data_IF_008936635426
#
_entry.id   IF_008936635426
#
_cell.length_a   1.000
_cell.length_b   1.000
_cell.length_c   1.000
_cell.angle_alpha   90.00
_cell.angle_beta   90.00
_cell.angle_gamma   90.00
#
_symmetry.space_group_name_H-M   'P 1'
#
loop_
_entity.id
_entity.type
_entity.pdbx_description
1 polymer ?
#
# COMPACT_ATOMS: atom_id res chain seq x y z
N UNK A 1 -8.69 1.51 2.56
CA UNK A 1 -7.81 0.65 2.03
C UNK A 1 -6.66 0.07 2.99
N UNK A 2 -6.65 -1.04 3.58
CA UNK A 2 -5.85 -1.62 5.02
C UNK A 2 -4.83 -2.02 4.34
N UNK A 3 -3.66 -1.17 4.73
CA UNK A 3 -2.10 -1.93 3.92
C UNK A 3 -1.47 -3.19 5.38
N UNK A 4 -1.82 -4.41 4.78
CA UNK A 4 -1.16 -5.62 5.56
C UNK A 4 -0.36 -6.55 4.33
N UNK A 5 1.14 -6.15 5.06
CA UNK A 5 1.73 -6.98 4.21
C UNK A 5 1.46 -8.48 4.24
N UNK A 6 1.13 -9.10 3.15
CA UNK A 6 1.25 -11.07 3.03
C UNK A 6 2.91 -11.06 3.33
N UNK A 7 3.58 -12.21 3.88
CA UNK A 7 4.80 -12.26 4.04
C UNK A 7 5.03 -13.29 2.72
N UNK A 8 3.80 -14.00 2.60
CA UNK A 8 4.01 -15.31 1.13
C UNK A 8 4.50 -14.86 0.42
N UNK A 9 4.30 -13.46 -0.33
CA UNK A 9 4.51 -12.58 -1.48
C UNK A 9 5.44 -11.42 -1.38
N UNK A 10 6.76 -11.81 -1.88
CA UNK A 10 7.53 -10.92 -1.75
C UNK A 10 7.16 -9.89 -2.86
N UNK A 11 6.88 -9.66 -3.82
CA UNK A 11 6.61 -9.20 -5.05
C UNK A 11 5.48 -7.82 -4.79
N UNK A 12 5.94 -6.52 -4.85
CA UNK A 12 4.93 -5.64 -5.03
C UNK A 12 4.87 -5.46 -3.48
N UNK A 13 5.25 -6.08 -2.20
CA UNK A 13 5.57 -5.31 -1.26
C UNK A 13 6.23 -3.93 -0.92
N UNK A 14 4.84 -3.46 0.11
CA UNK A 14 5.58 -1.77 0.06
C UNK A 14 6.17 -1.44 1.24
N UNK A 15 6.61 -0.59 1.58
CA UNK A 15 8.03 -0.63 3.03
C UNK A 15 7.22 -1.28 4.11
N UNK A 16 8.02 -2.01 4.86
CA UNK A 16 6.85 -2.12 6.00
C UNK A 16 6.97 -0.96 6.99
N UNK A 17 7.47 0.25 7.33
CA UNK A 17 7.01 1.27 8.21
C UNK A 17 5.82 1.47 7.66
N UNK A 18 4.80 1.24 6.44
CA UNK A 18 3.48 1.50 5.98
C UNK A 18 2.27 0.24 6.87
N UNK A 19 3.27 -0.50 7.27
CA UNK A 19 2.02 -1.64 7.54
C UNK A 19 1.49 -1.27 8.66
N UNK A 20 -0.23 -1.63 8.51
CA UNK A 20 -1.39 -1.18 9.02
C UNK A 20 -1.78 0.52 9.30
N UNK A 21 -1.30 0.76 7.86
CA UNK A 21 -1.49 1.67 7.68
C UNK A 21 -2.97 2.09 7.21
N UNK A 22 -3.59 3.23 7.16
CA UNK A 22 -4.43 3.21 6.12
C UNK A 22 -5.19 4.50 5.12
N UNK A 23 -4.99 3.75 4.03
CA UNK A 23 -4.76 4.67 2.72
C UNK A 23 -5.50 4.40 1.74
N UNK A 24 -5.77 5.62 0.78
CA UNK A 24 -7.05 5.42 -0.27
C UNK A 24 -6.39 5.48 -1.45
N UNK A 25 -6.79 4.55 -2.30
CA UNK A 25 -6.74 4.46 -4.17
C UNK A 25 -6.41 5.57 -4.73
N UNK A 26 -5.58 6.10 -5.06
CA UNK A 26 -5.82 7.49 -6.04
C UNK A 26 -5.80 6.79 -7.56
N UNK A 27 -5.28 5.42 -7.65
CA UNK A 27 -5.09 4.88 -9.05
C UNK A 27 -4.59 3.52 -9.32
N UNK A 28 -4.47 3.01 -10.45
CA UNK A 28 -3.94 1.88 -10.75
C UNK A 28 -2.87 1.75 -11.93
N UNK A 29 -1.98 1.68 -11.43
CA UNK A 29 -0.76 1.14 -12.25
C UNK A 29 -0.24 -0.24 -12.86
N UNK A 30 -0.86 -0.82 -13.84
CA UNK A 30 -0.90 -2.37 -14.30
C UNK A 30 -1.28 -3.02 -13.22
N UNK A 31 -0.54 -4.29 -12.28
CA UNK A 31 -1.54 -5.39 -11.79
C UNK A 31 -1.58 -4.20 -10.11
N UNK A 32 -0.51 -3.46 -9.91
CA UNK A 32 -0.47 -2.49 -8.66
C UNK A 32 -1.61 -1.24 -8.89
N UNK A 33 -1.78 -1.00 -7.00
CA UNK A 33 -2.63 0.40 -6.68
C UNK A 33 -1.61 1.48 -6.61
N UNK A 34 -2.35 2.36 -6.74
CA UNK A 34 -1.81 3.98 -6.13
C UNK A 34 -2.51 3.81 -4.77
N UNK A 35 -1.34 3.82 -3.64
CA UNK A 35 -2.17 4.40 -2.54
C UNK A 35 -1.76 5.21 -1.98
N UNK A 36 -2.65 6.25 -1.38
CA UNK A 36 -1.73 7.48 -0.94
C UNK A 36 -2.18 7.34 0.11
N UNK A 37 -0.98 7.30 1.12
CA UNK A 37 -1.05 7.27 3.01
C UNK A 37 -0.34 8.38 3.74
N UNK A 38 -0.94 9.25 4.70
CA UNK A 38 -0.66 10.19 5.43
C UNK A 38 0.83 9.73 6.26
N UNK A 39 2.10 10.26 6.37
CA UNK A 39 3.43 9.82 7.21
C UNK A 39 3.73 11.20 7.87
N UNK A 40 3.56 11.36 8.96
CA UNK A 40 4.44 12.41 9.77
C UNK A 40 3.67 13.83 9.41
N UNK A 41 2.65 13.84 8.93
CA UNK A 41 1.96 15.38 8.43
C UNK A 41 2.34 15.25 6.54
N UNK A 42 3.01 14.38 6.15
CA UNK A 42 3.13 14.79 4.44
C UNK A 42 2.31 13.55 3.87
N UNK A 43 1.72 13.58 2.77
CA UNK A 43 1.07 12.66 1.59
C UNK A 43 2.15 11.89 1.17
N UNK A 44 2.27 10.27 0.99
CA UNK A 44 3.42 9.38 -0.03
C UNK A 44 2.20 8.55 -0.55
N UNK A 45 2.81 8.29 -2.05
CA UNK A 45 2.05 7.53 -2.58
C UNK A 45 3.12 6.53 -2.66
N UNK A 46 1.91 5.10 -2.79
CA UNK A 46 2.91 3.75 -2.66
C UNK A 46 2.26 2.97 -3.49
N UNK A 47 3.22 2.22 -4.59
CA UNK A 47 3.05 1.12 -5.42
C UNK A 47 2.51 -0.11 -4.04
N UNK A 48 1.52 -0.51 -4.29
CA UNK A 48 1.29 -1.41 -3.84
C UNK A 48 0.24 -2.82 -4.50
N UNK A 49 0.51 -4.33 -4.40
CA UNK A 49 0.00 -5.03 -5.20
C UNK A 49 -1.47 -5.21 -4.15
N UNK A 50 -2.31 -5.82 -4.77
CA UNK A 50 -3.97 -6.08 -4.07
C UNK A 50 -3.41 -7.07 -3.24
N UNK A 51 -2.85 -7.97 -2.99
CA UNK A 51 -2.21 -9.17 -2.12
C UNK A 51 -1.81 -8.53 -0.96
N UNK A 52 -1.53 -7.18 -1.04
CA UNK A 52 -1.06 -6.54 0.50
C UNK A 52 -2.17 -5.69 0.87
N UNK A 53 -3.14 -5.60 0.20
CA UNK A 53 -3.76 -4.95 1.04
C UNK A 53 -5.67 -5.57 1.69
N UNK A 54 -6.14 -4.77 2.44
CA UNK A 54 -7.61 -5.76 2.69
C UNK A 54 -8.22 -4.73 2.61
N UNK A 55 -9.31 -4.95 2.81
CA UNK A 55 -10.55 -4.24 2.87
C UNK A 55 -11.14 -3.21 3.54
#
# INVERSE_FOLDING_TARGET
VHIDIDSAVHKGMPHPRFQGRTGRIIGQRGRAYLVEVRDGGKYKTLIVRPEHLKA
#
